data_IF_982834632457
#
_entry.id   IF_982834632457
#
_cell.length_a   1.000
_cell.length_b   1.000
_cell.length_c   1.000
_cell.angle_alpha   90.00
_cell.angle_beta   90.00
_cell.angle_gamma   90.00
#
_symmetry.space_group_name_H-M   'P 1'
#
loop_
_entity.id
_entity.type
_entity.pdbx_description
1 polymer ?
#
# COMPACT_ATOMS: atom_id res chain seq x y z
N UNK A 1 -11.11 -34.84 -11.55
CA UNK A 1 -11.57 -34.56 -11.28
C UNK A 1 -10.68 -35.24 -9.80
N UNK A 2 -9.58 -35.73 -10.14
CA UNK A 2 -8.72 -36.36 -9.00
C UNK A 2 -7.82 -35.20 -7.72
N UNK A 3 -7.85 -33.97 -8.59
CA UNK A 3 -6.80 -33.32 -7.61
C UNK A 3 -7.46 -32.87 -6.09
N UNK A 4 -8.57 -32.60 -6.27
CA UNK A 4 -9.29 -32.20 -4.84
C UNK A 4 -9.89 -33.51 -4.18
N UNK A 5 -9.84 -34.70 -4.45
CA UNK A 5 -9.92 -35.39 -3.51
C UNK A 5 -8.41 -35.92 -3.26
N UNK A 6 -7.38 -36.04 -3.72
CA UNK A 6 -5.89 -36.02 -3.18
C UNK A 6 -5.68 -35.44 -1.74
N UNK A 7 -6.15 -33.66 -1.88
CA UNK A 7 -6.21 -32.82 -0.92
C UNK A 7 -7.17 -33.04 0.13
N UNK A 8 -8.16 -33.53 -0.09
CA UNK A 8 -9.32 -33.72 1.19
C UNK A 8 -8.99 -35.42 1.41
N UNK A 9 -8.01 -36.10 1.24
CA UNK A 9 -7.97 -37.32 1.71
C UNK A 9 -6.25 -37.08 2.35
N UNK A 10 -5.84 -35.95 2.21
CA UNK A 10 -4.47 -35.51 2.62
C UNK A 10 -5.13 -34.91 4.02
N UNK A 11 -5.63 -34.12 3.62
CA UNK A 11 -6.20 -33.30 5.20
C UNK A 11 -7.01 -33.85 6.02
N UNK A 12 -7.67 -35.45 6.11
CA UNK A 12 -8.17 -35.77 6.38
C UNK A 12 -6.93 -36.94 7.02
N UNK A 13 -6.19 -37.14 6.62
CA UNK A 13 -5.15 -37.96 6.77
C UNK A 13 -4.19 -37.32 8.20
N UNK A 14 -4.73 -35.89 8.52
CA UNK A 14 -3.48 -34.98 9.13
C UNK A 14 -2.46 -34.56 7.98
N UNK A 15 -2.16 -34.57 7.15
CA UNK A 15 -1.36 -33.98 5.80
C UNK A 15 -1.06 -32.83 5.01
N UNK A 16 -0.01 -32.02 5.05
CA UNK A 16 0.24 -30.83 4.48
C UNK A 16 -0.12 -30.10 5.57
N UNK A 17 -0.49 -28.69 5.42
CA UNK A 17 -0.16 -27.73 6.20
C UNK A 17 -1.88 -27.36 7.29
N UNK A 18 -3.13 -27.27 6.71
CA UNK A 18 -3.77 -27.87 7.45
C UNK A 18 -3.96 -29.08 7.67
N UNK A 19 -3.71 -30.36 7.56
CA UNK A 19 -3.97 -31.23 8.46
C UNK A 19 -3.06 -31.40 9.57
N UNK A 20 -1.67 -30.76 9.68
CA UNK A 20 -0.69 -29.98 10.47
C UNK A 20 -1.66 -29.22 11.70
N UNK A 21 -1.93 -28.18 11.12
CA UNK A 21 -2.70 -26.95 11.83
C UNK A 21 -3.98 -28.18 12.45
N UNK A 22 -4.88 -28.91 12.13
CA UNK A 22 -5.58 -29.04 12.90
C UNK A 22 -5.49 -29.97 13.83
N UNK A 23 -4.11 -30.48 13.73
CA UNK A 23 -3.12 -31.72 14.96
C UNK A 23 -2.76 -30.49 16.06
N UNK A 24 -1.75 -29.70 15.73
CA UNK A 24 -1.27 -28.78 16.44
C UNK A 24 -1.77 -27.33 16.71
N UNK A 25 -1.89 -27.61 18.38
CA UNK A 25 -2.39 -26.82 18.98
C UNK A 25 -2.03 -25.27 19.20
N UNK A 26 -0.75 -25.51 19.09
CA UNK A 26 0.12 -24.39 19.18
C UNK A 26 0.53 -23.55 17.74
N UNK A 27 0.61 -24.54 16.69
CA UNK A 27 0.44 -24.44 14.99
C UNK A 27 -1.23 -23.16 15.10
N UNK A 28 -2.07 -23.85 15.61
CA UNK A 28 -3.65 -23.40 15.43
C UNK A 28 -3.59 -22.27 16.46
N UNK A 29 -2.96 -21.66 17.05
CA UNK A 29 -3.33 -20.76 18.32
C UNK A 29 -2.56 -19.32 17.53
N UNK A 30 -1.25 -19.81 17.04
CA UNK A 30 0.03 -19.00 16.16
C UNK A 30 -0.88 -18.32 15.07
N UNK A 31 -1.37 -18.73 14.23
CA UNK A 31 -2.43 -18.89 13.19
C UNK A 31 -3.72 -18.11 13.86
N UNK A 32 -4.72 -18.05 14.81
CA UNK A 32 -5.53 -17.28 15.23
C UNK A 32 -5.24 -16.19 15.49
N UNK A 33 -3.90 -16.14 15.89
CA UNK A 33 -3.26 -14.66 16.67
C UNK A 33 -2.97 -14.00 15.23
N UNK A 34 -2.15 -14.68 14.21
CA UNK A 34 -1.80 -13.90 13.43
C UNK A 34 -2.79 -13.20 11.98
N UNK A 35 -4.02 -14.17 12.38
CA UNK A 35 -5.36 -13.51 11.75
C UNK A 35 -5.83 -12.19 12.52
N UNK A 36 -6.30 -12.58 13.88
CA UNK A 36 -6.72 -11.37 14.54
C UNK A 36 -5.81 -10.13 14.62
N UNK A 37 -4.39 -9.85 14.17
CA UNK A 37 -3.61 -9.30 14.04
C UNK A 37 -3.53 -8.29 12.83
N UNK A 38 -3.93 -9.00 12.04
CA UNK A 38 -4.12 -8.87 10.18
C UNK A 38 -5.86 -8.34 10.75
N UNK A 39 -6.91 -8.59 11.01
CA UNK A 39 -8.13 -8.10 11.08
C UNK A 39 -7.92 -6.85 11.72
N UNK A 40 -7.12 -6.22 13.08
CA UNK A 40 -6.63 -5.03 13.70
C UNK A 40 -6.09 -4.20 12.51
N UNK A 41 -5.15 -4.50 11.88
CA UNK A 41 -4.94 -3.90 10.68
C UNK A 41 -5.78 -3.39 9.93
N UNK A 42 -6.43 -4.49 9.02
CA UNK A 42 -7.37 -4.11 8.19
C UNK A 42 -8.66 -2.95 8.93
N UNK A 43 -9.26 -3.22 9.78
CA UNK A 43 -9.76 -2.39 10.67
C UNK A 43 -9.55 -1.02 10.94
N UNK A 44 -7.78 -0.73 11.24
CA UNK A 44 -7.52 0.32 11.22
C UNK A 44 -7.34 0.75 10.12
N UNK A 45 -6.59 0.14 9.05
CA UNK A 45 -7.05 0.98 7.60
C UNK A 45 -8.06 1.63 7.07
N UNK A 46 -8.83 0.42 7.37
CA UNK A 46 -10.31 1.13 6.93
C UNK A 46 -10.98 2.13 8.00
N UNK A 47 -10.57 2.45 9.40
CA UNK A 47 -10.69 3.60 10.33
C UNK A 47 -9.66 4.47 9.86
N UNK A 48 -9.18 4.33 8.92
CA UNK A 48 -7.98 5.71 8.28
C UNK A 48 -6.59 5.61 9.53
N UNK A 49 -6.76 5.17 10.77
CA UNK A 49 -5.96 4.86 11.42
C UNK A 49 -4.15 4.38 11.03
N UNK A 50 -3.07 5.01 11.56
CA UNK A 50 -1.86 4.57 11.53
C UNK A 50 -1.05 5.74 9.89
N UNK A 51 -0.17 5.90 9.78
CA UNK A 51 1.10 6.44 9.21
C UNK A 51 0.29 6.51 7.60
N UNK A 52 -0.62 5.61 7.12
CA UNK A 52 -1.32 4.98 6.13
C UNK A 52 -2.79 5.53 5.81
N UNK A 53 -3.03 5.05 6.97
CA UNK A 53 -4.69 5.68 7.07
C UNK A 53 -5.07 7.17 7.14
N UNK A 54 -3.80 8.16 7.90
CA UNK A 54 -3.46 9.26 8.55
C UNK A 54 -3.07 9.66 6.93
N UNK A 55 -2.11 9.41 6.31
CA UNK A 55 -1.45 10.08 4.79
C UNK A 55 -2.94 10.20 3.50
N UNK A 56 -3.79 9.10 3.58
CA UNK A 56 -4.91 9.20 2.80
C UNK A 56 -6.12 10.31 3.36
N UNK A 57 -6.56 10.33 4.63
CA UNK A 57 -7.57 10.86 4.91
C UNK A 57 -6.99 12.38 5.49
N UNK A 58 -5.78 12.84 5.32
CA UNK A 58 -4.91 14.42 5.35
C UNK A 58 -5.73 15.25 4.17
N UNK A 59 -6.30 16.39 5.02
CA UNK A 59 -6.93 17.47 3.75
C UNK A 59 -6.02 17.86 3.42
N UNK A 60 -4.62 18.68 4.34
CA UNK A 60 -3.88 18.79 3.52
C UNK A 60 -2.93 18.52 2.75
N UNK A 61 -2.64 17.10 2.25
CA UNK A 61 -1.93 16.20 1.49
C UNK A 61 -2.56 16.98 0.30
N UNK A 62 -4.48 16.98 -0.20
CA UNK A 62 -5.01 17.15 -0.89
C UNK A 62 -4.65 18.84 -1.19
N UNK A 63 -4.92 19.57 -0.56
CA UNK A 63 -4.71 20.97 -0.46
C UNK A 63 -2.85 21.34 -1.17
N UNK A 64 -1.98 20.51 -0.67
CA UNK A 64 -1.07 21.16 -1.05
C UNK A 64 -0.71 20.29 -2.48
N UNK A 65 -1.21 19.49 -2.81
CA UNK A 65 -1.38 18.62 -4.38
C UNK A 65 -2.30 19.39 -5.14
N UNK A 66 -2.97 20.41 -4.60
CA UNK A 66 -4.10 21.31 -5.37
C UNK A 66 -3.23 22.61 -5.87
N UNK A 67 -2.39 23.08 -4.64
CA UNK A 67 -1.58 23.91 -4.58
C UNK A 67 -0.46 23.77 -5.45
N UNK A 68 0.36 22.89 -5.69
CA UNK A 68 1.67 22.49 -6.48
C UNK A 68 0.96 22.37 -7.21
N UNK A 69 -0.02 22.01 -7.81
CA UNK A 69 -0.57 21.99 -9.56
C UNK A 69 -0.67 23.32 -9.74
N UNK A 70 -1.02 24.05 -8.93
CA UNK A 70 -1.89 25.55 -9.25
C UNK A 70 -0.80 26.48 -9.84
N UNK A 71 0.45 26.14 -8.52
CA UNK A 71 1.74 26.39 -9.13
C UNK A 71 2.61 26.12 -10.27
N UNK A 72 2.32 25.00 -10.41
CA UNK A 72 2.94 24.52 -11.94
C UNK A 72 2.13 25.14 -13.36
N UNK A 73 1.16 25.19 -13.02
CA UNK A 73 0.28 26.37 -14.33
C UNK A 73 0.50 27.11 -14.35
N UNK A 74 1.21 28.08 -13.27
CA UNK A 74 1.43 29.43 -13.31
C UNK A 74 2.91 29.33 -13.91
N UNK A 75 3.94 28.22 -13.43
CA UNK A 75 4.91 28.54 -14.13
C UNK A 75 4.50 28.22 -15.65
N UNK A 76 4.15 27.29 -15.82
CA UNK A 76 3.80 27.19 -17.81
C UNK A 76 3.35 28.29 -18.54
N UNK A 77 2.34 29.03 -17.57
CA UNK A 77 1.96 30.08 -17.67
C UNK A 77 2.70 31.67 -17.96
N UNK A 78 4.05 31.60 -17.14
CA UNK A 78 4.85 32.63 -16.91
C UNK A 78 6.31 32.29 -17.78
N UNK A 79 6.55 30.78 -18.30
CA UNK A 79 7.45 30.29 -18.87
C UNK A 79 6.88 30.60 -20.72
N UNK A 80 5.54 30.35 -20.90
CA UNK A 80 4.73 30.74 -22.36
C UNK A 80 5.25 32.31 -22.53
N UNK A 81 4.77 32.80 -21.28
CA UNK A 81 4.90 34.82 -21.92
C UNK A 81 6.29 35.30 -21.60
N UNK A 82 7.30 34.25 -21.44
CA UNK A 82 8.99 34.98 -21.59
C UNK A 82 9.79 34.02 -21.20
N UNK A 83 9.67 32.74 -22.21
CA UNK A 83 10.75 31.78 -21.95
C UNK A 83 12.29 31.86 -21.44
N UNK A 84 12.64 33.30 -22.20
CA UNK A 84 14.22 33.92 -22.19
C UNK A 84 14.83 33.98 -20.64
N UNK A 85 13.68 34.02 -19.51
CA UNK A 85 13.81 34.55 -18.19
C UNK A 85 14.44 33.48 -17.46
N UNK A 86 13.97 31.99 -18.01
CA UNK A 86 13.82 31.02 -17.53
C UNK A 86 14.90 29.75 -18.23
N UNK A 87 15.62 30.17 -19.66
CA UNK A 87 16.48 29.64 -19.92
C UNK A 87 18.12 30.14 -20.05
N UNK A 88 18.20 30.74 -18.43
CA UNK A 88 19.59 31.68 -18.93
C UNK A 88 20.33 30.30 -18.78
N UNK A 89 21.19 29.84 -20.11
CA UNK A 89 22.19 29.09 -19.57
C UNK A 89 22.83 29.88 -19.60
N UNK A 90 24.03 29.51 -18.51
CA UNK A 90 25.38 30.01 -18.07
C UNK A 90 26.27 28.76 -19.20
N UNK A 91 26.45 29.49 -20.24
CA UNK A 91 27.63 28.91 -21.41
C UNK A 91 28.89 29.13 -20.31
N UNK A 92 29.11 27.51 -19.36
CA UNK A 92 30.82 28.21 -19.10
C UNK A 92 31.55 27.65 -20.65
N UNK A 93 31.79 29.42 -20.90
CA UNK A 93 33.21 29.02 -22.62
C UNK A 93 34.11 28.50 -21.48
N UNK A 94 34.75 27.56 -22.28
CA UNK A 94 35.87 27.22 -22.49
C UNK A 94 37.02 27.68 -22.18
#
# INVERSE_FOLDING_TARGET
>A
MTKFNVVADRMEKGQGFLGKLSKDETLYTQFRDTMSKFSAIADKMNQGEGTVGKLFVDPSLYSNLNNASSEVVKLLYDFRQNPKRFLKIKFGLF
#
